data_IF_881085911184
#
_entry.id   IF_881085911184
#
_cell.length_a   1.000
_cell.length_b   1.000
_cell.length_c   1.000
_cell.angle_alpha   90.00
_cell.angle_beta   90.00
_cell.angle_gamma   90.00
#
_symmetry.space_group_name_H-M   'P 1'
#
loop_
_entity.id
_entity.type
_entity.pdbx_description
1 polymer ?
#
# COMPACT_ATOMS: atom_id res chain seq x y z
N UNK A 1 4.25 -0.85 -21.04
CA UNK A 1 4.95 -2.07 -20.33
C UNK A 1 6.16 -1.64 -19.89
N UNK A 2 7.59 -1.64 -20.34
CA UNK A 2 8.72 -1.09 -19.70
C UNK A 2 8.04 -0.05 -18.21
N UNK A 3 7.76 0.54 -18.20
CA UNK A 3 7.63 1.80 -17.35
C UNK A 3 7.11 1.05 -16.09
N UNK A 4 5.84 0.57 -16.31
CA UNK A 4 4.81 -0.03 -15.56
C UNK A 4 5.87 -1.17 -14.58
N UNK A 5 6.67 -1.91 -15.48
CA UNK A 5 7.41 -2.65 -14.19
C UNK A 5 8.19 -2.22 -14.06
N UNK A 6 8.99 -1.09 -14.76
CA UNK A 6 10.05 -0.18 -13.59
C UNK A 6 9.43 0.44 -12.18
N UNK A 7 8.11 1.17 -12.76
CA UNK A 7 7.43 1.60 -10.88
C UNK A 7 6.98 0.17 -10.12
N UNK A 8 6.27 -0.76 -10.74
CA UNK A 8 6.31 -1.83 -9.54
C UNK A 8 7.26 -2.06 -8.66
N UNK A 9 8.72 -2.40 -9.65
CA UNK A 9 9.86 -2.84 -8.95
C UNK A 9 10.30 -1.52 -7.51
N UNK A 10 10.12 -0.10 -8.12
CA UNK A 10 10.07 1.09 -7.52
C UNK A 10 9.54 0.43 -6.08
N UNK A 11 8.30 0.45 -5.74
CA UNK A 11 6.96 -0.11 -5.36
C UNK A 11 7.41 -1.19 -4.20
N UNK A 12 8.12 -2.30 -4.61
CA UNK A 12 8.35 -3.21 -4.09
C UNK A 12 9.81 -3.19 -3.05
N UNK A 13 10.69 -1.94 -4.06
CA UNK A 13 11.51 -1.80 -2.69
C UNK A 13 11.24 -0.84 -1.35
N UNK A 14 10.71 0.06 -1.91
CA UNK A 14 10.62 0.94 -1.18
C UNK A 14 9.31 0.32 -0.46
N UNK A 15 8.44 -0.73 -0.50
CA UNK A 15 7.63 -1.80 0.48
C UNK A 15 9.34 -2.72 1.13
N UNK A 16 10.26 -3.45 0.82
CA UNK A 16 11.26 -4.01 1.35
C UNK A 16 11.86 -2.73 2.14
N UNK A 17 11.89 -1.86 1.80
CA UNK A 17 12.59 -0.66 3.26
C UNK A 17 11.64 -0.73 4.48
N UNK A 18 10.49 -0.40 3.68
CA UNK A 18 9.53 -0.14 5.25
C UNK A 18 9.56 -1.28 5.95
N UNK A 19 9.70 -2.70 5.50
CA UNK A 19 9.38 -3.85 6.51
C UNK A 19 10.69 -4.49 7.08
N UNK A 20 11.87 -3.81 6.16
CA UNK A 20 13.10 -3.74 7.09
C UNK A 20 13.89 -2.89 8.03
N UNK A 21 13.06 -1.34 7.92
CA UNK A 21 14.05 -0.73 8.49
C UNK A 21 12.58 0.54 9.44
N UNK A 22 11.07 0.42 8.78
CA UNK A 22 10.13 1.13 9.02
C UNK A 22 9.73 0.49 11.12
N UNK A 23 9.75 1.35 11.81
CA UNK A 23 8.78 1.13 12.59
C UNK A 23 7.55 2.29 12.79
N UNK A 24 7.23 1.83 14.26
CA UNK A 24 5.75 2.57 14.61
C UNK A 24 5.40 3.73 14.29
N UNK A 25 4.69 4.16 13.06
CA UNK A 25 4.44 5.52 12.70
C UNK A 25 5.52 5.60 11.37
N UNK A 26 5.51 4.20 10.68
CA UNK A 26 6.47 4.53 9.03
C UNK A 26 5.30 3.91 8.35
N UNK A 27 5.47 4.64 7.03
CA UNK A 27 4.27 4.24 6.16
C UNK A 27 4.69 4.35 4.46
N UNK A 28 4.40 3.54 3.86
CA UNK A 28 4.54 3.86 2.04
C UNK A 28 3.15 4.34 1.60
N UNK A 29 3.23 5.86 0.74
CA UNK A 29 1.81 5.76 0.23
C UNK A 29 2.07 5.93 -1.10
N UNK A 30 1.12 5.31 -2.14
CA UNK A 30 1.29 5.24 -3.62
C UNK A 30 0.34 5.69 -4.09
N UNK A 31 0.10 6.74 -4.73
CA UNK A 31 -0.73 7.59 -4.72
C UNK A 31 -0.61 7.79 -6.95
N UNK A 32 -2.14 7.80 -7.09
CA UNK A 32 -2.47 8.65 -8.51
C UNK A 32 -3.58 9.76 -8.39
N UNK A 33 -3.03 11.28 -8.52
CA UNK A 33 -4.20 11.82 -7.84
C UNK A 33 -4.88 11.46 -6.41
N UNK A 34 -6.16 11.60 -6.11
CA UNK A 34 -6.93 11.65 -5.40
C UNK A 34 -6.93 10.14 -4.44
N UNK A 35 -6.27 8.81 -6.01
CA UNK A 35 -6.57 7.43 -5.19
C UNK A 35 -5.23 6.91 -4.93
N UNK A 36 -5.24 6.38 -3.88
CA UNK A 36 -4.06 6.18 -2.74
C UNK A 36 -4.19 5.16 -2.48
N UNK A 37 -2.86 4.03 -2.51
CA UNK A 37 -2.74 3.26 -1.34
C UNK A 37 -2.06 3.25 -0.37
N UNK A 38 -1.87 2.91 0.60
CA UNK A 38 -1.25 3.56 2.28
C UNK A 38 -0.52 2.16 2.79
N UNK A 39 0.51 1.36 2.85
CA UNK A 39 1.40 0.23 3.30
C UNK A 39 2.01 0.89 5.59
N UNK A 40 1.42 -0.38 6.25
CA UNK A 40 2.29 -0.20 7.20
C UNK A 40 2.98 -1.64 7.58
N UNK A 41 3.97 -1.07 8.01
CA UNK A 41 4.45 -2.01 8.43
C UNK A 41 3.54 -2.91 9.89
N UNK A 42 2.74 -4.04 9.70
CA UNK A 42 2.54 -4.20 11.20
C UNK A 42 3.20 -5.79 11.42
N UNK A 43 3.49 -6.69 12.82
CA UNK A 43 4.15 -7.46 13.79
C UNK A 43 5.75 -7.05 13.74
N UNK A 44 6.32 -7.83 14.59
CA UNK A 44 7.90 -7.77 15.00
C UNK A 44 8.55 -8.00 13.82
N UNK A 45 9.85 -7.57 14.14
CA UNK A 45 10.82 -8.26 13.10
C UNK A 45 11.08 -9.55 12.23
N UNK A 46 10.32 -10.71 13.26
CA UNK A 46 10.31 -12.27 12.96
C UNK A 46 9.00 -12.07 12.19
N UNK A 47 7.89 -11.30 12.27
CA UNK A 47 6.59 -11.21 11.19
C UNK A 47 6.38 -10.47 10.79
N UNK A 48 7.47 -10.44 9.57
CA UNK A 48 7.13 -9.41 8.46
C UNK A 48 6.08 -9.39 7.67
N UNK A 49 4.53 -8.39 8.16
CA UNK A 49 3.28 -8.30 7.73
C UNK A 49 3.44 -7.27 6.91
N UNK A 50 2.68 -6.81 6.25
CA UNK A 50 1.87 -5.19 6.11
C UNK A 50 0.42 -5.45 5.89
N UNK A 51 0.65 -4.14 6.52
CA UNK A 51 -1.22 -3.63 5.82
C UNK A 51 -1.10 -2.81 5.27
N UNK A 52 -2.30 -2.92 4.12
CA UNK A 52 -2.97 -2.14 3.30
C UNK A 52 -3.96 -1.75 3.09
N UNK A 53 -3.79 -0.14 3.13
CA UNK A 53 -5.46 0.61 2.79
C UNK A 53 -5.56 0.66 1.37
N UNK A 54 -6.50 0.70 0.47
CA UNK A 54 -6.86 0.87 -0.71
C UNK A 54 -8.11 2.63 -0.44
N UNK A 55 -8.10 3.61 -0.79
CA UNK A 55 -9.48 4.78 -0.47
C UNK A 55 -10.52 4.09 -0.92
N UNK A 56 -11.59 4.29 -0.43
CA UNK A 56 -12.92 3.16 -0.18
C UNK A 56 -13.89 5.14 -1.23
N UNK A 57 -14.84 4.87 -1.55
CA UNK A 57 -16.09 5.43 -2.00
C UNK A 57 -16.69 6.19 -1.11
N UNK A 58 -16.20 6.11 0.29
CA UNK A 58 -16.56 7.85 1.10
C UNK A 58 -15.11 8.77 0.64
N UNK A 59 -14.09 8.91 0.36
CA UNK A 59 -13.21 9.89 0.07
C UNK A 59 -13.29 9.81 -1.05
N UNK A 60 -13.45 9.34 -2.18
CA UNK A 60 -13.31 9.38 -3.20
C UNK A 60 -14.30 10.28 -3.72
N UNK A 61 -14.19 11.31 -4.94
CA UNK A 61 -14.68 12.20 -5.48
C UNK A 61 -16.35 11.72 -6.44
N UNK A 62 -17.23 12.13 -6.56
CA UNK A 62 -17.95 11.78 -7.13
C UNK A 62 -18.21 11.03 -8.40
N UNK A 63 -17.74 11.03 -9.30
CA UNK A 63 -16.87 11.12 -10.42
C UNK A 63 -16.32 10.02 -10.99
N UNK A 64 -15.62 9.00 -9.56
CA UNK A 64 -14.28 8.54 -9.22
C UNK A 64 -14.89 7.39 -8.26
N UNK A 65 -16.04 7.32 -8.25
CA UNK A 65 -16.18 6.16 -6.98
C UNK A 65 -16.51 5.11 -7.71
N UNK A 66 -16.23 3.87 -6.93
CA UNK A 66 -16.46 2.10 -7.26
C UNK A 66 -17.74 2.38 -7.43
N UNK A 67 -17.66 1.59 -8.93
CA UNK A 67 -19.38 0.67 -8.98
C UNK A 67 -18.98 -0.81 -8.04
N UNK A 68 -20.06 -1.40 -8.04
CA UNK A 68 -20.27 -2.62 -7.29
C UNK A 68 -19.14 -3.84 -7.82
N UNK A 69 -18.98 -4.36 -9.91
CA UNK A 69 -18.51 -4.49 -9.89
C UNK A 69 -17.09 -4.41 -9.48
N UNK A 70 -16.36 -3.03 -9.42
CA UNK A 70 -15.11 -2.48 -8.64
C UNK A 70 -14.72 -3.13 -7.95
N UNK A 71 -15.63 -2.49 -6.37
CA UNK A 71 -15.50 -3.54 -5.49
C UNK A 71 -15.47 -4.88 -5.52
N UNK A 72 -16.73 -5.42 -6.16
CA UNK A 72 -16.41 -7.04 -6.04
C UNK A 72 -15.09 -7.51 -6.37
N UNK A 73 -14.52 -6.80 -7.64
CA UNK A 73 -12.87 -7.17 -7.76
C UNK A 73 -11.97 -6.87 -6.99
N UNK A 74 -11.81 -5.60 -6.36
CA UNK A 74 -11.43 -5.26 -4.58
C UNK A 74 -11.29 -6.28 -3.76
N UNK A 75 -12.44 -6.65 -3.33
CA UNK A 75 -12.64 -7.83 -2.57
C UNK A 75 -12.51 -9.01 -2.97
N UNK A 76 -12.53 -9.46 -4.10
CA UNK A 76 -11.82 -10.78 -4.70
C UNK A 76 -10.17 -10.77 -4.55
N UNK A 77 -9.75 -9.77 -4.63
CA UNK A 77 -8.10 -9.59 -4.21
C UNK A 77 -8.05 -9.80 -2.55
N UNK A 78 -8.96 -9.72 -1.47
CA UNK A 78 -8.69 -9.59 -0.17
C UNK A 78 -9.22 -8.51 0.42
N UNK A 79 -9.33 -7.42 -0.14
CA UNK A 79 -9.75 -5.95 0.40
C UNK A 79 -10.94 -6.13 0.84
N UNK A 80 -10.79 -5.72 2.55
CA UNK A 80 -12.49 -5.74 2.84
C UNK A 80 -12.23 -4.46 3.26
N UNK A 81 -13.74 -3.97 3.52
CA UNK A 81 -14.69 -2.36 4.08
C UNK A 81 -14.90 -2.96 5.55
N UNK A 82 -14.36 -1.86 6.81
CA UNK A 82 -14.84 -2.29 8.10
C UNK A 82 -15.48 -1.38 8.38
N UNK A 83 -16.08 -1.26 9.65
CA UNK A 83 -17.02 -0.23 10.55
C UNK A 83 -15.65 0.68 10.61
N UNK A 84 -14.81 0.18 11.21
CA UNK A 84 -13.59 0.71 12.10
C UNK A 84 -12.46 1.40 11.30
N UNK A 85 -12.30 1.09 9.73
CA UNK A 85 -11.31 1.50 8.63
C UNK A 85 -12.40 1.79 7.70
N UNK A 86 -12.54 3.13 7.58
CA UNK A 86 -13.25 3.80 6.31
C UNK A 86 -12.70 3.84 4.73
N UNK A 87 -11.50 3.14 4.75
CA UNK A 87 -10.76 2.60 3.48
C UNK A 87 -11.10 0.99 3.38
N UNK A 88 -10.73 0.61 2.00
CA UNK A 88 -11.12 -1.06 1.93
C UNK A 88 -8.91 -1.36 2.56
N UNK A 89 -8.89 -2.30 3.15
CA UNK A 89 -7.52 -2.69 3.66
C UNK A 89 -8.00 -3.94 3.73
N UNK A 90 -6.31 -4.64 3.33
CA UNK A 90 -5.81 -6.26 3.48
C UNK A 90 -5.03 -6.06 4.20
N UNK A 91 -4.02 -7.44 4.63
CA UNK A 91 -2.87 -8.11 5.07
C UNK A 91 -2.30 -9.02 4.34
N UNK A 92 -0.85 -8.14 4.47
CA UNK A 92 0.07 -9.28 3.09
C UNK A 92 0.97 -9.96 4.35
N UNK A 93 1.43 -11.30 4.35
CA UNK A 93 2.87 -12.05 5.08
C UNK A 93 3.64 -12.19 3.71
N UNK A 94 4.55 -11.38 4.30
CA UNK A 94 6.21 -11.19 3.31
C UNK A 94 6.64 -12.52 3.50
N UNK A 95 6.45 -13.84 3.27
CA UNK A 95 7.19 -14.73 3.03
C UNK A 95 8.91 -14.88 2.33
N UNK A 96 8.67 -13.76 0.95
CA UNK A 96 10.02 -13.76 0.52
C UNK A 96 9.64 -12.42 -0.57
N UNK A 97 11.12 -11.61 -1.11
CA UNK A 97 10.96 -10.95 -2.11
C UNK A 97 10.20 -10.42 -3.50
N UNK A 98 9.76 -12.14 -3.75
CA UNK A 98 8.57 -12.04 -4.66
C UNK A 98 7.40 -12.08 -4.55
N UNK A 99 6.82 -12.17 -3.32
CA UNK A 99 5.60 -11.14 -2.51
C UNK A 99 5.64 -10.15 -3.05
N UNK A 100 6.59 -9.04 -2.29
CA UNK A 100 6.86 -7.88 -2.60
C UNK A 100 6.66 -7.38 -4.06
N UNK A 101 7.06 -7.73 -4.76
CA UNK A 101 7.10 -7.38 -6.72
C UNK A 101 5.35 -7.96 -6.83
N UNK A 102 5.12 -8.97 -6.41
CA UNK A 102 3.58 -9.13 -6.43
C UNK A 102 2.16 -8.10 -6.03
N UNK A 103 2.74 -7.61 -5.16
CA UNK A 103 2.40 -6.35 -4.15
C UNK A 103 2.54 -4.87 -5.35
N UNK A 104 3.57 -5.16 -5.28
CA UNK A 104 4.02 -3.56 -6.52
C UNK A 104 3.69 -3.64 -8.11
N UNK A 105 3.18 -5.10 -8.81
CA UNK A 105 2.42 -5.22 -9.85
C UNK A 105 0.70 -4.98 -9.45
N UNK A 106 0.39 -6.22 -8.49
CA UNK A 106 -0.97 -5.75 -7.94
C UNK A 106 -1.84 -4.03 -7.79
N UNK A 107 -0.65 -3.60 -7.31
CA UNK A 107 -1.05 -1.81 -6.86
C UNK A 107 -1.51 -1.17 -8.27
N UNK A 108 -0.41 -1.90 -8.74
CA UNK A 108 -0.33 -0.83 -10.45
C UNK A 108 -1.96 -1.03 -11.38
N UNK A 109 -1.73 -2.73 -11.09
CA UNK A 109 -2.75 -3.10 -11.83
C UNK A 109 -4.38 -2.71 -10.85
N UNK A 110 -4.50 -2.59 -9.77
CA UNK A 110 -5.72 -2.42 -8.84
C UNK A 110 -5.99 -0.40 -9.64
N UNK A 111 -5.13 0.16 -9.38
CA UNK A 111 -5.31 1.55 -10.13
C UNK A 111 -5.59 1.75 -11.68
N UNK A 112 -5.06 0.62 -12.28
CA UNK A 112 -5.81 0.44 -13.94
C UNK A 112 -6.86 0.30 -13.99
N UNK A 113 -7.29 -1.10 -13.31
CA UNK A 113 -8.54 -2.26 -13.51
C UNK A 113 -9.76 -1.53 -12.37
N UNK A 114 -9.32 -1.05 -11.37
CA UNK A 114 -10.25 -0.85 -10.40
C UNK A 114 -10.65 0.17 -10.34
N UNK A 115 -9.84 1.04 -10.30
CA UNK A 115 -9.95 2.86 -9.98
C UNK A 115 -10.16 3.46 -11.29
N UNK A 116 -9.77 2.83 -12.72
CA UNK A 116 -9.40 3.14 -13.82
C UNK A 116 -8.79 4.48 -14.16
N UNK A 117 -7.78 4.69 -13.38
CA UNK A 117 -6.77 6.13 -13.45
C UNK A 117 -6.10 4.84 -14.91
N UNK A 118 -5.85 6.43 -15.74
CA UNK A 118 -5.21 6.18 -17.17
C UNK A 118 -3.56 5.28 -16.97
N UNK A 119 -3.29 5.00 -18.48
CA UNK A 119 -2.24 4.06 -18.15
C UNK A 119 -0.89 4.78 -17.85
N UNK A 120 -1.19 6.24 -18.53
CA UNK A 120 0.11 7.04 -18.39
C UNK A 120 0.20 8.20 -17.11
N UNK A 121 -0.46 7.84 -16.32
CA UNK A 121 -0.88 9.14 -15.32
C UNK A 121 0.90 8.41 -14.64
N UNK A 122 1.32 9.92 -13.82
CA UNK A 122 2.11 9.71 -13.09
C UNK A 122 2.02 9.48 -11.79
N UNK A 123 2.31 8.21 -11.29
CA UNK A 123 2.71 7.57 -10.00
C UNK A 123 3.56 8.14 -9.19
N UNK A 124 2.91 8.87 -7.84
CA UNK A 124 3.70 9.29 -6.60
C UNK A 124 3.57 8.29 -5.49
N UNK A 125 4.85 8.47 -5.42
CA UNK A 125 5.44 7.27 -4.11
C UNK A 125 6.82 7.88 -3.01
N UNK A 126 5.48 7.74 -1.86
CA UNK A 126 6.50 8.52 -0.72
C UNK A 126 6.78 7.48 0.44
N UNK A 127 7.28 7.28 0.60
CA UNK A 127 8.42 6.62 1.68
C UNK A 127 9.02 7.41 3.38
N UNK A 128 8.01 7.28 4.09
CA UNK A 128 8.43 8.04 5.55
C UNK A 128 8.75 6.79 6.51
N UNK A 129 10.03 6.45 6.69
CA UNK A 129 10.58 5.71 7.97
C UNK A 129 10.92 6.83 8.95
N UNK A 130 10.28 6.41 10.24
CA UNK A 130 9.94 7.21 11.48
C UNK A 130 11.28 7.00 12.34
N UNK A 131 11.69 7.96 12.99
CA UNK A 131 13.09 7.79 13.42
C UNK A 131 12.67 7.22 14.81
N UNK A 132 13.13 5.85 15.00
CA UNK A 132 13.57 5.78 16.47
C UNK A 132 13.83 6.61 17.59
N UNK A 133 13.09 6.85 18.61
CA UNK A 133 13.26 7.78 19.53
C UNK A 133 14.63 7.25 20.27
N UNK A 134 15.57 8.07 20.63
CA UNK A 134 16.65 7.97 21.19
C UNK A 134 16.76 6.82 21.86
N UNK A 135 17.13 5.61 22.45
CA UNK A 135 16.94 4.95 23.74
C UNK A 135 17.30 5.74 24.81
N UNK A 136 16.37 6.18 25.79
CA UNK A 136 16.77 7.01 26.80
C UNK A 136 17.74 5.59 27.93
N UNK A 137 19.32 5.71 27.68
CA UNK A 137 20.42 5.58 28.72
C UNK A 137 19.95 5.57 29.85
N UNK A 138 19.36 4.81 30.56
CA UNK A 138 19.04 4.65 31.80
C UNK A 138 20.78 4.49 32.54
N UNK A 139 21.23 5.47 32.62
CA UNK A 139 22.41 5.49 33.26
C UNK A 139 22.22 5.19 34.50
N UNK A 140 22.92 3.80 35.10
CA UNK A 140 23.04 2.71 36.31
C UNK A 140 23.20 3.48 37.61
#
# INVERSE_FOLDING_TARGET
>A
MQQQEHTAAVIARALDKLISEGTDGSYLIVAIDEVYFQFLSIGDVEQRWLYCEAVSNEFLPEGQKLEPEQITALTLLGFVETVETPNYSCDFNISDSAVLADIGRMTLQVFATIYLCPSDSEVDIDLHIEESPPELRLDD
#
